data_IF_282533059498
#
_entry.id   IF_282533059498
#
_cell.length_a   1.000
_cell.length_b   1.000
_cell.length_c   1.000
_cell.angle_alpha   90.00
_cell.angle_beta   90.00
_cell.angle_gamma   90.00
#
_symmetry.space_group_name_H-M   'P 1'
#
loop_
_entity.id
_entity.type
_entity.pdbx_description
1 polymer ?
#
# COMPACT_ATOMS: atom_id res chain seq x y z
N UNK A 1 -13.25 -19.92 -27.88
CA UNK A 1 -12.76 -19.48 -26.19
C UNK A 1 -13.40 -17.85 -26.42
N UNK A 2 -14.26 -17.66 -26.07
CA UNK A 2 -14.91 -16.18 -26.57
C UNK A 2 -14.57 -15.16 -25.60
N UNK A 3 -14.77 -14.02 -26.47
CA UNK A 3 -14.33 -12.88 -25.82
C UNK A 3 -14.31 -12.33 -24.55
N UNK A 4 -15.66 -12.56 -24.16
CA UNK A 4 -16.05 -13.02 -22.76
C UNK A 4 -15.66 -13.41 -21.80
N UNK A 5 -14.81 -14.78 -22.21
CA UNK A 5 -14.25 -15.26 -21.28
C UNK A 5 -12.56 -15.05 -21.48
N UNK A 6 -12.34 -14.88 -22.28
CA UNK A 6 -10.69 -14.04 -22.65
C UNK A 6 -10.87 -12.48 -21.54
N UNK A 7 -11.93 -11.47 -21.86
CA UNK A 7 -11.66 -10.62 -20.41
C UNK A 7 -11.85 -10.93 -18.97
N UNK A 8 -12.62 -12.17 -18.99
CA UNK A 8 -12.59 -12.44 -17.79
C UNK A 8 -11.73 -13.29 -16.72
N UNK A 9 -10.76 -13.64 -17.62
CA UNK A 9 -9.78 -14.63 -17.47
C UNK A 9 -8.84 -13.39 -17.31
N UNK A 10 -8.89 -12.12 -17.80
CA UNK A 10 -7.25 -11.16 -17.84
C UNK A 10 -7.79 -10.64 -16.36
N UNK A 11 -9.37 -9.83 -16.19
CA UNK A 11 -9.60 -9.26 -14.78
C UNK A 11 -9.07 -10.10 -13.80
N UNK A 12 -9.30 -11.74 -13.96
CA UNK A 12 -8.74 -12.47 -12.30
C UNK A 12 -7.23 -12.46 -12.39
N UNK A 13 -6.68 -12.64 -13.75
CA UNK A 13 -5.06 -12.16 -13.20
C UNK A 13 -4.67 -10.93 -12.94
N UNK A 14 -5.83 -9.84 -13.48
CA UNK A 14 -5.28 -8.37 -12.47
C UNK A 14 -6.16 -8.03 -10.85
N UNK A 15 -6.50 -8.87 -10.77
CA UNK A 15 -7.26 -8.72 -9.44
C UNK A 15 -6.07 -9.35 -8.68
N UNK A 16 -5.40 -10.62 -9.07
CA UNK A 16 -4.15 -10.91 -8.64
C UNK A 16 -3.24 -9.82 -8.87
N UNK A 17 -2.82 -9.67 -9.92
CA UNK A 17 -1.69 -8.64 -9.75
C UNK A 17 -1.80 -6.96 -9.00
N UNK A 18 -3.08 -7.30 -8.54
CA UNK A 18 -3.35 -5.58 -7.53
C UNK A 18 -2.91 -6.13 -6.57
N UNK A 19 -3.54 -7.30 -5.72
CA UNK A 19 -3.59 -7.89 -4.74
C UNK A 19 -2.06 -8.22 -4.29
N UNK A 20 -1.55 -8.64 -5.21
CA UNK A 20 0.39 -9.05 -4.99
C UNK A 20 1.21 -8.00 -4.54
N UNK A 21 0.65 -6.55 -5.80
CA UNK A 21 1.44 -5.72 -5.77
C UNK A 21 1.42 -4.42 -4.20
N UNK A 22 -0.19 -5.02 -3.91
CA UNK A 22 -0.61 -4.70 -2.28
C UNK A 22 0.22 -5.19 -1.26
N UNK A 23 0.11 -6.18 -1.20
CA UNK A 23 1.13 -7.02 -0.18
C UNK A 23 2.39 -6.99 -0.51
N UNK A 24 3.16 -6.84 -1.36
CA UNK A 24 4.05 -6.30 -1.75
C UNK A 24 4.22 -4.66 -1.22
N UNK A 25 3.83 -3.75 -1.51
CA UNK A 25 3.60 -2.29 -0.74
C UNK A 25 4.14 -2.93 0.66
N UNK A 26 2.67 -3.44 1.04
CA UNK A 26 2.44 -3.71 2.72
C UNK A 26 3.67 -4.25 3.27
N UNK A 27 4.30 -4.89 2.56
CA UNK A 27 5.70 -5.84 3.20
C UNK A 27 7.00 -5.13 3.52
N UNK A 28 6.85 -4.10 1.86
CA UNK A 28 7.85 -2.86 2.17
C UNK A 28 7.97 -2.03 3.24
N UNK A 29 6.21 -1.47 3.45
CA UNK A 29 6.61 -0.42 4.48
C UNK A 29 6.78 -1.31 6.20
N UNK A 30 6.30 -2.47 6.32
CA UNK A 30 7.06 -2.84 7.48
C UNK A 30 8.36 -3.10 7.80
N UNK A 31 9.25 -3.43 6.51
CA UNK A 31 10.33 -3.20 6.50
C UNK A 31 10.66 -2.15 6.64
N UNK A 32 10.39 -0.93 5.66
CA UNK A 32 11.19 0.44 6.45
C UNK A 32 10.83 0.73 7.77
N UNK A 33 9.71 0.32 8.46
CA UNK A 33 9.48 0.45 10.00
C UNK A 33 10.98 -0.07 10.54
N UNK A 34 11.07 -1.42 10.13
CA UNK A 34 12.02 -1.97 11.38
C UNK A 34 13.40 -1.32 10.54
N UNK A 35 13.49 -0.60 9.61
CA UNK A 35 14.94 -0.19 8.82
C UNK A 35 15.44 1.59 9.82
N UNK A 36 14.05 1.78 9.70
CA UNK A 36 13.86 3.08 10.69
C UNK A 36 14.45 3.39 12.12
N UNK A 37 13.64 2.17 12.64
CA UNK A 37 13.50 1.37 14.18
C UNK A 37 15.41 1.53 14.25
N UNK A 38 16.12 0.80 13.74
CA UNK A 38 17.66 0.24 13.60
C UNK A 38 18.05 1.79 13.30
N UNK A 39 18.39 2.06 12.71
CA UNK A 39 18.78 3.66 12.35
C UNK A 39 18.41 4.66 13.64
N UNK A 40 17.21 5.09 14.01
CA UNK A 40 16.77 5.73 15.11
C UNK A 40 18.09 4.86 16.62
N UNK A 41 18.00 3.63 16.41
CA UNK A 41 18.65 3.23 17.80
C UNK A 41 19.94 3.64 17.56
N UNK A 42 20.66 3.59 16.54
CA UNK A 42 22.53 3.64 15.88
C UNK A 42 22.28 5.08 16.13
N UNK A 43 21.71 6.29 16.01
CA UNK A 43 21.89 7.74 15.94
C UNK A 43 21.61 8.49 17.45
N UNK A 44 20.53 7.01 18.57
CA UNK A 44 20.43 7.41 19.79
C UNK A 44 21.81 6.45 20.22
N UNK A 45 22.58 6.07 20.40
CA UNK A 45 23.64 5.44 20.27
C UNK A 45 25.12 6.06 19.91
N UNK A 46 25.03 6.32 19.27
CA UNK A 46 26.09 7.78 18.70
C UNK A 46 26.01 8.88 19.47
N UNK A 47 25.11 9.19 19.78
CA UNK A 47 24.99 10.36 20.88
C UNK A 47 25.14 9.94 22.02
N UNK A 48 25.31 8.85 22.33
CA UNK A 48 24.99 8.36 24.05
C UNK A 48 27.33 8.33 24.44
N UNK A 49 27.68 8.15 23.04
CA UNK A 49 28.97 8.29 22.76
C UNK A 49 30.09 9.14 22.83
N UNK A 50 29.44 10.09 21.88
CA UNK A 50 29.37 11.60 21.47
C UNK A 50 29.61 12.12 23.01
N UNK A 51 28.35 11.98 23.94
CA UNK A 51 28.46 12.98 25.16
C UNK A 51 29.33 11.79 26.17
N UNK A 52 29.33 10.72 26.01
CA UNK A 52 30.94 10.05 26.87
C UNK A 52 31.97 10.71 26.58
N UNK A 53 32.82 10.67 24.88
CA UNK A 53 33.82 11.70 24.63
C UNK A 53 33.93 13.17 25.04
N UNK A 54 32.63 13.51 25.21
CA UNK A 54 33.00 14.92 26.07
C UNK A 54 33.15 14.99 26.97
N UNK A 55 32.30 14.17 27.83
CA UNK A 55 32.87 13.94 29.49
C UNK A 55 34.29 13.52 29.53
N UNK A 56 34.87 13.26 29.06
CA UNK A 56 36.26 12.50 28.89
C UNK A 56 37.11 13.94 29.01
N UNK A 57 38.37 13.62 30.05
CA UNK A 57 39.30 14.82 30.19
C UNK A 57 40.21 14.59 29.38
N UNK A 58 40.42 16.22 28.58
CA UNK A 58 41.36 16.09 27.77
C UNK A 58 43.29 16.43 28.09
N UNK A 59 43.04 15.23 29.11
CA UNK A 59 44.57 15.22 30.06
C UNK A 59 45.54 13.99 28.83
N UNK A 60 46.98 14.05 28.78
CA UNK A 60 47.33 12.86 28.96
C UNK A 60 47.15 11.67 28.89
N UNK A 61 46.90 11.15 30.18
CA UNK A 61 46.25 9.57 30.88
C UNK A 61 45.09 9.35 30.50
N UNK A 62 43.85 10.38 29.51
CA UNK A 62 43.11 9.46 28.91
C UNK A 62 43.27 9.40 27.36
N UNK A 63 44.26 9.95 26.64
CA UNK A 63 44.49 10.38 25.69
C UNK A 63 44.26 8.29 24.70
N UNK A 64 44.57 7.91 25.02
CA UNK A 64 43.87 6.49 24.69
C UNK A 64 42.55 6.09 24.44
N UNK A 65 41.85 6.36 25.88
CA UNK A 65 40.79 6.19 25.77
C UNK A 65 39.85 7.44 24.55
N UNK A 66 40.29 8.69 24.31
CA UNK A 66 39.53 9.58 23.35
C UNK A 66 39.96 9.34 22.22
N UNK A 67 41.68 8.54 21.63
CA UNK A 67 41.26 7.68 20.05
C UNK A 67 40.51 6.57 20.17
N UNK A 68 39.95 6.10 21.47
CA UNK A 68 38.97 4.69 21.09
C UNK A 68 37.87 5.11 20.69
N UNK A 69 37.36 6.02 21.62
CA UNK A 69 36.57 6.48 21.08
C UNK A 69 36.03 7.59 19.92
N UNK A 70 37.02 8.14 19.34
CA UNK A 70 37.03 8.60 17.73
C UNK A 70 36.94 7.72 17.12
N UNK A 71 37.87 7.33 16.83
CA UNK A 71 37.66 5.66 15.98
C UNK A 71 36.30 5.03 16.31
N UNK A 72 35.40 4.74 17.27
CA UNK A 72 34.57 4.15 17.76
C UNK A 72 33.17 4.98 16.58
N UNK A 73 33.17 6.48 17.27
CA UNK A 73 32.56 7.65 16.68
C UNK A 73 32.53 7.40 15.10
N UNK A 74 33.91 7.41 14.29
CA UNK A 74 33.96 7.35 12.91
C UNK A 74 33.66 6.40 12.65
N UNK A 75 33.71 4.92 13.30
CA UNK A 75 32.87 3.93 12.54
C UNK A 75 31.03 3.95 12.75
N UNK A 76 30.42 4.91 14.05
CA UNK A 76 29.40 4.57 13.76
C UNK A 76 28.81 5.51 12.79
N UNK A 77 29.49 6.77 11.89
CA UNK A 77 28.93 7.59 10.96
C UNK A 77 28.61 6.56 9.76
N UNK A 78 30.09 5.62 9.47
CA UNK A 78 29.91 4.53 8.81
C UNK A 78 28.42 4.19 8.53
N UNK A 79 28.53 3.17 9.59
CA UNK A 79 27.33 2.78 9.84
C UNK A 79 25.92 3.56 10.05
N UNK A 80 25.93 4.25 10.37
CA UNK A 80 24.74 4.82 10.14
C UNK A 80 24.18 5.22 8.63
N UNK A 81 25.33 5.64 7.78
CA UNK A 81 25.47 6.19 6.60
C UNK A 81 24.88 4.96 5.65
N UNK A 82 25.62 3.74 6.17
CA UNK A 82 24.60 2.49 5.76
C UNK A 82 23.53 1.88 5.84
N UNK A 83 23.31 2.39 7.26
CA UNK A 83 21.72 2.04 7.66
C UNK A 83 21.10 2.65 7.14
N UNK A 84 20.96 3.99 6.53
CA UNK A 84 20.75 5.07 6.10
C UNK A 84 20.06 4.86 4.68
N UNK A 85 21.13 5.00 4.08
CA UNK A 85 21.16 4.19 2.71
C UNK A 85 20.08 3.02 2.41
N UNK A 86 19.77 1.84 3.72
CA UNK A 86 19.09 0.61 3.41
C UNK A 86 17.63 1.49 3.77
N UNK A 87 17.34 2.50 4.66
CA UNK A 87 16.03 3.09 4.47
C UNK A 87 15.86 4.06 3.11
N UNK A 88 16.23 4.49 2.23
CA UNK A 88 15.97 4.97 1.60
C UNK A 88 15.87 3.90 0.04
N UNK A 89 16.77 2.83 0.21
CA UNK A 89 16.39 1.66 -0.71
C UNK A 89 14.78 1.15 -0.10
N UNK A 90 14.23 1.43 0.78
CA UNK A 90 13.52 0.65 1.12
C UNK A 90 11.65 1.56 1.05
N UNK A 91 12.17 2.68 0.74
CA UNK A 91 11.35 4.04 0.44
C UNK A 91 11.17 3.96 -1.17
N UNK A 92 11.88 3.51 -1.68
CA UNK A 92 11.97 3.65 -3.12
C UNK A 92 11.59 2.65 -3.86
N UNK A 93 11.46 1.15 -3.29
CA UNK A 93 11.12 -0.12 -3.14
C UNK A 93 9.30 -0.03 -3.09
N UNK A 94 9.05 0.80 -2.28
CA UNK A 94 7.63 0.97 -1.79
C UNK A 94 7.15 1.96 -2.65
N UNK A 95 8.02 2.95 -3.20
CA UNK A 95 7.68 4.09 -4.25
C UNK A 95 7.18 3.11 -5.39
N UNK A 96 8.26 2.28 -5.90
CA UNK A 96 7.71 1.63 -7.02
C UNK A 96 6.77 0.41 -7.38
N UNK A 97 6.89 -0.09 -6.47
CA UNK A 97 5.35 -1.03 -5.78
C UNK A 97 4.06 -0.42 -5.76
N UNK A 98 4.40 0.76 -4.96
CA UNK A 98 2.96 1.70 -5.21
C UNK A 98 2.66 2.35 -6.50
N UNK A 99 3.55 2.56 -7.32
CA UNK A 99 3.14 3.21 -8.90
C UNK A 99 2.69 1.74 -9.55
N UNK A 100 3.28 0.45 -9.00
CA UNK A 100 2.80 -0.92 -9.89
C UNK A 100 1.69 -1.00 -9.69
N UNK A 101 1.61 -1.11 -8.54
CA UNK A 101 -0.17 -1.49 -8.00
C UNK A 101 -1.14 -0.86 -8.18
N UNK A 102 -0.85 0.71 -8.08
CA UNK A 102 -1.85 2.43 -9.08
C UNK A 102 -2.09 1.97 -10.16
N UNK A 103 -1.54 1.37 -11.37
CA UNK A 103 -1.71 0.93 -12.45
C UNK A 103 -1.90 -0.41 -12.53
N UNK A 104 -1.94 -1.68 -12.25
CA UNK A 104 -2.69 -2.81 -11.80
C UNK A 104 -4.03 -2.68 -11.42
N UNK A 105 -4.64 -1.38 -10.82
CA UNK A 105 -5.70 -1.20 -10.48
C UNK A 105 -6.49 -0.72 -11.43
N UNK A 106 -6.23 0.40 -12.15
CA UNK A 106 -6.47 1.53 -13.17
C UNK A 106 -6.54 0.70 -14.53
N UNK A 107 -5.75 -0.44 -14.51
CA UNK A 107 -6.72 -1.36 -15.59
C UNK A 107 -7.54 -2.36 -15.67
N UNK A 108 -7.27 -2.67 -14.28
CA UNK A 108 -8.21 -3.79 -13.53
C UNK A 108 -9.88 -2.69 -13.73
N UNK A 109 -9.79 -1.67 -13.03
CA UNK A 109 -10.94 -1.00 -13.65
C UNK A 109 -11.44 -0.74 -15.33
N UNK A 110 -10.65 -0.64 -15.80
CA UNK A 110 -10.72 -0.26 -17.15
C UNK A 110 -11.44 -2.06 -17.96
N UNK A 111 -10.99 -2.97 -17.86
CA UNK A 111 -11.38 -4.34 -17.90
C UNK A 111 -13.02 -4.60 -17.37
N UNK A 112 -12.89 -4.33 -15.99
CA UNK A 112 -14.11 -3.90 -15.47
C UNK A 112 -15.33 -3.26 -16.25
N UNK A 113 -14.95 -2.42 -16.41
CA UNK A 113 -15.71 -1.22 -17.37
C UNK A 113 -16.57 -1.95 -18.94
N UNK A 114 -14.83 -2.66 -19.71
CA UNK A 114 -15.03 -3.12 -20.79
C UNK A 114 -15.96 -4.35 -21.05
N UNK A 115 -16.19 -5.02 -19.53
CA UNK A 115 -17.31 -6.46 -19.46
C UNK A 115 -18.56 -5.93 -18.86
N UNK A 116 -18.93 -4.93 -18.18
CA UNK A 116 -19.87 -4.32 -18.03
C UNK A 116 -20.75 -3.83 -19.62
N UNK A 117 -19.61 -3.10 -20.24
CA UNK A 117 -20.08 -2.46 -22.07
C UNK A 117 -20.56 -4.04 -22.41
N UNK A 118 -20.27 -4.83 -22.60
CA UNK A 118 -19.96 -6.32 -23.27
C UNK A 118 -21.56 -6.93 -23.00
N UNK A 119 -21.64 -7.32 -21.48
CA UNK A 119 -22.66 -7.48 -20.96
C UNK A 119 -24.23 -7.28 -21.30
N UNK A 120 -24.00 -5.76 -21.07
CA UNK A 120 -24.98 -4.13 -21.63
C UNK A 120 -25.36 -4.36 -22.94
N UNK A 121 -24.58 -4.80 -24.17
CA UNK A 121 -24.79 -5.38 -25.43
C UNK A 121 -25.55 -6.57 -25.36
N UNK A 122 -24.34 -7.62 -25.03
CA UNK A 122 -25.90 -9.11 -25.03
C UNK A 122 -26.94 -8.79 -24.46
N UNK A 123 -27.14 -8.06 -23.57
CA UNK A 123 -28.70 -8.39 -22.81
C UNK A 123 -29.29 -7.23 -23.38
N UNK A 124 -29.43 -6.47 -24.29
CA UNK A 124 -29.62 -5.72 -25.44
C UNK A 124 -30.40 -6.74 -26.33
N UNK A 125 -29.44 -7.38 -27.16
CA UNK A 125 -29.75 -8.51 -28.15
C UNK A 125 -30.52 -9.46 -28.07
N UNK A 126 -30.39 -10.18 -26.13
CA UNK A 126 -31.45 -10.86 -25.60
C UNK A 126 -32.82 -10.66 -25.59
N UNK A 127 -33.46 -9.28 -26.00
CA UNK A 127 -34.85 -8.92 -26.02
C UNK A 127 -35.72 -9.74 -27.38
N UNK A 128 -36.21 -10.28 -27.25
CA UNK A 128 -36.90 -10.63 -28.21
C UNK A 128 -37.79 -9.39 -28.78
N UNK A 129 -37.98 -9.34 -29.82
CA UNK A 129 -38.57 -8.64 -30.82
C UNK A 129 -40.46 -8.98 -30.73
N UNK A 130 -41.18 -8.79 -29.54
CA UNK A 130 -42.07 -9.37 -29.35
C UNK A 130 -43.01 -9.10 -27.70
N UNK A 131 -43.27 -7.39 -27.56
CA UNK A 131 -43.97 -7.00 -26.98
C UNK A 131 -44.84 -5.40 -27.28
N UNK A 132 -44.72 -5.69 -28.20
CA UNK A 132 -45.95 -4.31 -28.50
C UNK A 132 -47.32 -4.68 -27.96
N UNK A 133 -47.65 -4.59 -26.55
CA UNK A 133 -48.57 -4.25 -26.28
C UNK A 133 -48.73 -3.95 -24.83
N UNK A 134 -48.66 -2.10 -24.98
CA UNK A 134 -49.89 -1.17 -24.00
C UNK A 134 -51.56 -1.11 -24.20
N UNK A 135 -51.70 0.00 -23.46
CA UNK A 135 -52.22 -0.64 -22.15
C UNK A 135 -53.22 -0.72 -21.16
N UNK A 136 -53.35 -2.05 -20.36
CA UNK A 136 -54.29 -1.51 -19.05
C UNK A 136 -54.11 -1.66 -17.63
N UNK A 137 -54.11 -0.92 -17.08
CA UNK A 137 -55.12 -0.61 -16.24
C UNK A 137 -55.00 -0.99 -15.19
N UNK A 138 -55.14 -0.65 -13.95
CA UNK A 138 -55.07 -0.82 -12.31
C UNK A 138 -54.25 -0.39 -11.51
N UNK A 139 -55.21 0.90 -10.93
CA UNK A 139 -55.05 1.41 -9.51
C UNK A 139 -54.36 0.70 -8.44
N UNK A 140 -53.91 1.89 -7.65
CA UNK A 140 -53.33 1.83 -5.78
C UNK A 140 -53.31 0.58 -5.16
N UNK A 141 -52.14 0.40 -5.38
CA UNK A 141 -51.93 0.09 -4.02
C UNK A 141 -50.74 0.41 -2.98
N UNK A 142 -50.81 1.03 -2.09
CA UNK A 142 -49.78 1.28 -1.04
C UNK A 142 -48.75 0.71 -0.45
N UNK A 143 -47.49 0.25 -0.67
CA UNK A 143 -47.13 -0.66 0.51
C UNK A 143 -45.66 0.28 1.13
N UNK A 144 -46.35 1.10 2.08
CA UNK A 144 -45.52 1.59 3.33
C UNK A 144 -44.53 0.06 4.11
N UNK A 145 -43.55 0.33 4.08
CA UNK A 145 -42.78 -0.91 5.43
C UNK A 145 -41.53 0.20 4.94
N UNK A 146 -41.47 1.36 6.16
CA UNK A 146 -40.28 1.46 6.85
C UNK A 146 -40.67 1.39 8.25
N UNK A 147 -40.19 0.90 8.97
CA UNK A 147 -39.70 0.42 10.39
C UNK A 147 -38.42 0.48 10.42
N UNK A 148 -37.72 1.51 10.86
CA UNK A 148 -37.65 1.85 12.19
C UNK A 148 -36.73 0.48 13.21
N UNK A 149 -35.05 1.18 13.59
CA UNK A 149 -34.17 0.41 13.95
C UNK A 149 -32.79 0.93 14.04
N UNK A 150 -32.90 1.49 14.36
CA UNK A 150 -31.48 2.24 15.38
C UNK A 150 -31.99 3.26 15.94
N UNK A 151 -31.86 2.14 17.84
CA UNK A 151 -30.97 2.71 18.87
C UNK A 151 -29.93 2.71 18.64
N UNK A 152 -29.26 3.69 18.99
CA UNK A 152 -27.69 4.01 19.25
C UNK A 152 -27.55 5.29 20.45
N UNK A 153 -26.89 4.68 21.67
CA UNK A 153 -26.76 5.50 22.65
C UNK A 153 -26.03 6.82 22.28
N UNK A 154 -26.23 7.81 23.11
CA UNK A 154 -24.87 8.54 23.65
C UNK A 154 -25.98 9.38 24.67
#
# INVERSE_FOLDING_TARGET
MDNLDKLNMLIKDFRRKVQDAADDVSTGENHLVHQQKRLDSLAKYQMECEKGFHSLPASAFFYAQRRECKLLLEHLDDELAEQQQRVDNCRQYIEEKTVLWRECEAQLKGYLAQLAAMQAENDKDAMPAGASGAPQGGDDEAYSWIQVGRGGQS
#
